data_IF_208392856135
#
_entry.id   IF_208392856135
#
_cell.length_a   1.000
_cell.length_b   1.000
_cell.length_c   1.000
_cell.angle_alpha   90.00
_cell.angle_beta   90.00
_cell.angle_gamma   90.00
#
_symmetry.space_group_name_H-M   'P 1'
#
loop_
_entity.id
_entity.type
_entity.pdbx_description
1 polymer ?
#
# COMPACT_ATOMS: atom_id res chain seq x y z
N UNK A 1 -12.47 14.13 -9.85
CA UNK A 1 -12.79 13.27 -10.78
C UNK A 1 -13.41 11.95 -10.14
N UNK A 2 -14.29 11.10 -10.50
CA UNK A 2 -14.53 10.02 -9.79
C UNK A 2 -15.19 9.16 -10.77
N UNK A 3 -14.18 9.07 -11.64
CA UNK A 3 -14.07 7.71 -12.77
C UNK A 3 -13.92 6.98 -12.14
N UNK A 4 -15.54 5.94 -12.87
CA UNK A 4 -15.32 4.55 -12.34
C UNK A 4 -14.12 3.93 -12.95
N UNK A 5 -13.59 2.50 -12.42
CA UNK A 5 -12.77 1.54 -12.60
C UNK A 5 -13.46 0.57 -13.48
N UNK A 6 -13.29 -0.80 -14.25
CA UNK A 6 -14.35 -1.40 -15.04
C UNK A 6 -14.56 -2.81 -13.65
N UNK A 7 -15.74 -3.35 -13.76
CA UNK A 7 -15.95 -4.47 -13.13
C UNK A 7 -15.16 -5.25 -13.91
N UNK A 8 -14.55 -6.19 -13.83
CA UNK A 8 -13.93 -6.96 -14.28
C UNK A 8 -14.25 -8.90 -13.54
N UNK A 9 -14.54 -9.90 -14.08
CA UNK A 9 -14.36 -11.31 -12.94
C UNK A 9 -13.26 -10.95 -12.43
N UNK A 10 -12.02 -10.03 -11.74
CA UNK A 10 -11.14 -10.11 -11.13
C UNK A 10 -11.50 -9.29 -9.67
N UNK A 11 -12.00 -8.27 -10.76
CA UNK A 11 -11.94 -7.31 -9.28
C UNK A 11 -14.11 -7.06 -8.57
N UNK A 12 -14.49 -8.14 -9.70
CA UNK A 12 -15.92 -8.02 -9.07
C UNK A 12 -16.08 -8.65 -7.58
N UNK A 13 -16.63 -7.89 -6.91
CA UNK A 13 -16.34 -9.02 -5.58
C UNK A 13 -17.67 -9.59 -5.51
N UNK A 14 -17.48 -10.75 -4.94
CA UNK A 14 -18.81 -11.90 -4.49
C UNK A 14 -19.39 -12.25 -3.00
N UNK A 15 -18.85 -11.81 -2.40
CA UNK A 15 -19.07 -11.68 -0.64
C UNK A 15 -18.53 -10.23 -0.56
N UNK A 16 -20.20 -9.97 0.40
CA UNK A 16 -20.02 -8.63 0.73
C UNK A 16 -20.29 -7.99 -0.06
N UNK A 17 -20.58 -7.68 -1.39
CA UNK A 17 -20.46 -6.85 -2.42
C UNK A 17 -20.76 -4.85 -2.01
N UNK A 18 -21.43 -4.76 -1.23
CA UNK A 18 -22.15 -3.57 -0.89
C UNK A 18 -20.60 -3.45 -0.25
N UNK A 19 -19.83 -3.97 0.37
CA UNK A 19 -18.37 -3.11 0.91
C UNK A 19 -17.53 -2.97 -0.08
N UNK A 20 -17.67 -2.95 -1.45
CA UNK A 20 -16.58 -2.63 -2.72
C UNK A 20 -17.51 -1.17 -3.00
N UNK A 21 -16.25 -0.57 -3.48
CA UNK A 21 -15.79 0.81 -4.11
C UNK A 21 -14.88 0.41 -5.25
N UNK A 22 -15.64 1.30 -6.14
CA UNK A 22 -14.81 1.14 -8.11
C UNK A 22 -14.65 2.22 -8.20
N UNK A 23 -14.67 3.35 -7.73
CA UNK A 23 -14.01 4.33 -7.68
C UNK A 23 -12.56 4.59 -7.74
N UNK A 24 -11.93 5.71 -8.93
CA UNK A 24 -10.67 6.00 -8.22
C UNK A 24 -10.33 6.30 -7.43
N UNK A 25 -11.09 7.69 -6.64
CA UNK A 25 -10.58 8.14 -5.44
C UNK A 25 -10.22 7.58 -4.49
N UNK A 26 -11.16 6.34 -4.03
CA UNK A 26 -11.25 5.39 -3.05
C UNK A 26 -9.97 4.58 -3.17
N UNK A 27 -9.82 3.94 -4.46
CA UNK A 27 -8.32 3.18 -4.40
C UNK A 27 -6.79 3.88 -4.29
N UNK A 28 -7.25 5.22 -4.39
CA UNK A 28 -5.82 6.32 -4.51
C UNK A 28 -6.04 6.52 -3.47
N UNK A 29 -6.59 6.65 -2.42
CA UNK A 29 -6.47 7.09 -0.89
C UNK A 29 -6.24 5.70 0.00
N UNK A 30 -6.53 4.76 -0.35
CA UNK A 30 -5.80 3.35 -0.38
C UNK A 30 -4.58 3.47 -0.13
N UNK A 31 -4.00 3.14 -1.38
CA UNK A 31 -3.08 3.17 -1.90
C UNK A 31 -2.12 4.71 -1.31
N UNK A 32 -2.55 5.76 -0.94
CA UNK A 32 -1.56 7.13 -0.35
C UNK A 32 -1.67 7.11 0.86
N UNK A 33 -2.51 5.74 1.76
CA UNK A 33 -2.62 6.07 2.78
C UNK A 33 -1.31 4.89 3.86
N UNK A 34 -1.28 4.39 2.74
CA UNK A 34 -0.27 3.04 3.22
C UNK A 34 0.86 2.89 2.51
N UNK A 35 2.39 3.40 2.78
CA UNK A 35 3.39 2.72 1.09
C UNK A 35 4.06 1.41 1.40
N UNK A 36 3.28 0.63 2.49
CA UNK A 36 3.57 -0.79 2.60
C UNK A 36 2.67 -1.35 1.68
N UNK A 37 2.94 -2.65 0.81
CA UNK A 37 2.52 -3.26 -0.14
C UNK A 37 2.70 -4.49 0.24
N UNK A 38 1.74 -5.57 -0.79
CA UNK A 38 2.06 -6.98 -1.18
C UNK A 38 1.86 -7.03 -2.39
N UNK A 39 2.79 -7.78 -2.83
CA UNK A 39 2.60 -8.21 -4.23
C UNK A 39 2.17 -9.70 -4.68
N UNK A 40 1.75 -10.44 -5.11
CA UNK A 40 1.57 -11.77 -5.52
C UNK A 40 2.05 -11.63 -7.11
N UNK A 41 3.07 -12.97 -7.25
CA UNK A 41 3.82 -13.12 -8.20
C UNK A 41 3.69 -14.83 -8.34
N UNK A 42 3.70 -15.14 -9.62
CA UNK A 42 4.24 -16.91 -9.64
C UNK A 42 5.28 -17.41 -10.19
N UNK A 43 6.30 -17.32 -9.32
CA UNK A 43 7.25 -17.94 -9.36
C UNK A 43 7.61 -19.66 -9.44
N UNK A 44 8.42 -20.05 -10.55
CA UNK A 44 8.27 -21.84 -10.91
C UNK A 44 7.15 -22.28 -10.75
N UNK A 45 6.27 -21.78 -10.98
CA UNK A 45 4.65 -22.29 -11.08
C UNK A 45 4.23 -22.05 -9.55
N UNK A 46 4.78 -21.48 -8.42
CA UNK A 46 3.73 -20.99 -7.32
C UNK A 46 3.66 -20.14 -6.96
N UNK A 47 2.74 -19.61 -6.40
CA UNK A 47 2.34 -18.30 -5.78
C UNK A 47 3.33 -18.05 -4.54
N UNK A 48 4.11 -16.51 -4.74
CA UNK A 48 4.96 -15.80 -3.84
C UNK A 48 4.38 -15.07 -3.59
N UNK A 49 4.54 -13.82 -2.32
CA UNK A 49 4.22 -12.49 -1.71
C UNK A 49 5.04 -12.08 -1.32
N UNK A 50 5.43 -10.90 -1.78
CA UNK A 50 6.77 -10.25 -1.41
C UNK A 50 6.05 -8.93 -1.22
N UNK A 51 6.64 -8.30 -0.04
CA UNK A 51 6.21 -7.14 0.86
C UNK A 51 7.18 -5.86 0.05
N UNK A 52 6.99 -4.92 -0.04
CA UNK A 52 7.71 -4.04 -0.83
C UNK A 52 7.41 -2.61 -0.60
N UNK A 53 7.49 -1.52 -1.27
CA UNK A 53 7.41 -0.23 -1.29
C UNK A 53 6.76 0.31 -2.21
N UNK A 54 5.61 0.94 -2.26
CA UNK A 54 4.79 1.50 -3.48
C UNK A 54 4.60 2.91 -3.39
N UNK A 55 4.27 3.42 -3.90
CA UNK A 55 4.13 4.93 -4.49
C UNK A 55 3.60 5.05 -5.68
N UNK A 56 2.66 6.34 -5.89
CA UNK A 56 1.65 6.56 -6.98
C UNK A 56 1.64 7.79 -7.35
N UNK A 57 1.98 8.28 -8.63
CA UNK A 57 1.93 9.26 -9.29
C UNK A 57 0.72 9.09 -10.21
N UNK A 58 0.05 9.79 -10.07
CA UNK A 58 -0.99 10.33 -11.12
C UNK A 58 -2.14 9.17 -11.18
N UNK A 59 -2.23 7.97 -12.37
CA UNK A 59 -3.11 6.76 -12.34
C UNK A 59 -2.43 5.88 -12.40
N UNK A 60 -0.90 5.53 -11.32
CA UNK A 60 -0.04 4.71 -11.75
C UNK A 60 0.57 4.61 -10.26
N UNK A 61 0.76 2.82 -10.11
CA UNK A 61 1.27 2.71 -8.96
C UNK A 61 2.35 1.88 -9.03
N UNK A 62 3.81 2.51 -8.37
CA UNK A 62 4.93 2.62 -8.89
C UNK A 62 5.50 1.30 -7.62
N UNK A 63 6.54 0.60 -7.52
CA UNK A 63 7.33 -0.09 -6.76
C UNK A 63 8.77 -0.44 -7.16
N UNK A 64 9.78 -0.85 -5.84
CA UNK A 64 11.26 -0.83 -6.77
C UNK A 64 11.87 -2.19 -5.97
N UNK A 65 12.56 -2.57 -6.32
CA UNK A 65 13.87 -3.86 -5.82
C UNK A 65 14.81 -3.73 -6.59
N UNK A 66 15.65 -4.99 -5.78
CA UNK A 66 17.02 -4.89 -6.64
C UNK A 66 16.74 -5.41 -8.40
N UNK A 67 17.93 -5.37 -8.89
CA UNK A 67 17.91 -5.53 -10.21
C UNK A 67 17.72 -7.05 -10.75
N UNK A 68 18.87 -7.86 -9.98
CA UNK A 68 18.96 -8.74 -9.21
C UNK A 68 17.96 -9.72 -8.77
N UNK A 69 16.87 -9.37 -8.38
CA UNK A 69 15.79 -9.73 -7.49
C UNK A 69 14.68 -10.58 -8.90
N UNK A 70 14.26 -11.88 -8.25
CA UNK A 70 13.49 -12.57 -8.65
C UNK A 70 12.28 -12.55 -8.77
N UNK A 71 11.61 -11.67 -7.98
CA UNK A 71 10.47 -11.18 -8.35
C UNK A 71 9.98 -10.27 -9.17
N UNK A 72 11.14 -9.39 -8.75
CA UNK A 72 10.81 -8.00 -10.06
C UNK A 72 11.58 -8.85 -11.76
N UNK A 73 12.09 -9.90 -12.02
CA UNK A 73 12.30 -10.08 -12.96
C UNK A 73 11.49 -10.69 -13.78
N UNK A 74 10.64 -11.80 -12.78
CA UNK A 74 9.08 -12.68 -13.11
C UNK A 74 8.16 -11.88 -13.41
N UNK A 75 8.22 -10.10 -12.88
CA UNK A 75 7.20 -9.31 -13.23
C UNK A 75 6.84 -9.09 -14.34
N UNK A 76 7.86 -8.42 -14.93
CA UNK A 76 7.93 -8.32 -16.67
C UNK A 76 6.73 -8.99 -17.80
N UNK A 77 7.09 -10.63 -16.68
CA UNK A 77 6.47 -11.29 -17.62
C UNK A 77 5.31 -11.89 -17.72
N UNK A 78 4.90 -11.46 -16.68
CA UNK A 78 3.07 -11.73 -16.24
C UNK A 78 2.29 -11.07 -15.36
N UNK A 79 1.08 -11.25 -15.18
CA UNK A 79 0.39 -10.62 -14.63
C UNK A 79 0.55 -10.57 -13.24
N UNK A 80 0.34 -9.69 -12.09
CA UNK A 80 0.47 -9.29 -10.71
C UNK A 80 -0.51 -9.28 -10.14
N UNK A 81 -0.66 -9.58 -8.94
CA UNK A 81 -1.34 -8.80 -8.10
C UNK A 81 -0.92 -7.53 -6.84
N UNK A 82 -1.14 -6.60 -6.82
CA UNK A 82 -0.65 -5.18 -5.82
C UNK A 82 -1.34 -5.17 -4.93
N UNK A 83 -1.43 -5.44 -3.64
CA UNK A 83 -2.28 -5.39 -2.70
C UNK A 83 -2.25 -4.52 -1.80
N UNK A 84 -2.60 -3.47 -0.83
CA UNK A 84 -2.34 -2.75 0.29
C UNK A 84 -4.03 -2.95 1.11
N UNK A 85 -3.45 -3.14 1.99
CA UNK A 85 -4.32 -3.11 3.11
C UNK A 85 -4.30 -2.35 4.64
N UNK A 86 -5.47 -1.68 5.54
CA UNK A 86 -5.21 -1.09 6.42
C UNK A 86 -6.50 -1.90 7.93
N UNK A 87 -5.46 -2.16 8.63
CA UNK A 87 -6.51 -2.95 9.53
C UNK A 87 -7.20 -1.22 10.54
N UNK A 88 -8.12 -1.02 11.00
CA UNK A 88 -8.82 0.05 11.31
C UNK A 88 -9.73 -0.10 12.59
N UNK A 89 -10.24 -1.65 12.73
CA UNK A 89 -10.08 -1.86 14.44
C UNK A 89 -10.97 -3.39 14.70
N UNK A 90 -10.66 -3.58 15.48
CA UNK A 90 -11.07 -5.20 15.83
C UNK A 90 -12.92 -4.92 16.08
N UNK A 91 -13.49 -5.54 15.86
CA UNK A 91 -15.16 -5.44 15.97
C UNK A 91 -15.43 -6.84 16.72
N UNK A 92 -15.66 -6.46 18.36
CA UNK A 92 -16.08 -7.88 19.23
C UNK A 92 -18.35 -7.39 18.96
N UNK A 93 -18.54 -8.53 18.49
CA UNK A 93 -19.96 -8.97 18.40
C UNK A 93 -20.49 -9.69 20.05
N UNK A 94 -21.61 -10.06 19.86
CA UNK A 94 -22.14 -10.84 20.84
C UNK A 94 -22.27 -12.07 20.49
N UNK A 95 -22.21 -12.55 19.27
CA UNK A 95 -21.96 -14.06 18.69
C UNK A 95 -20.52 -14.19 18.29
N UNK A 96 -19.72 -15.57 18.26
CA UNK A 96 -18.71 -15.75 17.31
C UNK A 96 -18.94 -15.41 15.82
N UNK A 97 -19.88 -16.10 15.19
CA UNK A 97 -19.73 -15.40 13.70
C UNK A 97 -20.15 -14.16 13.30
N UNK A 98 -20.36 -13.12 13.86
CA UNK A 98 -20.40 -11.76 13.86
C UNK A 98 -19.56 -11.06 14.22
N UNK A 99 -18.38 -11.33 15.23
CA UNK A 99 -17.13 -11.02 15.31
C UNK A 99 -15.80 -10.44 13.62
N UNK A 100 -15.39 -9.04 13.59
CA UNK A 100 -14.72 -8.76 12.90
C UNK A 100 -13.93 -7.87 12.61
N UNK A 101 -13.51 -7.36 11.50
CA UNK A 101 -12.35 -6.28 11.68
C UNK A 101 -13.10 -4.98 11.05
N UNK A 102 -12.66 -3.89 11.15
CA UNK A 102 -12.57 -2.41 10.68
C UNK A 102 -11.15 -2.77 9.35
N UNK A 103 -11.59 -2.64 8.13
CA UNK A 103 -10.48 -2.24 7.49
C UNK A 103 -10.55 -1.61 5.82
N UNK A 104 -9.75 -1.16 5.46
CA UNK A 104 -9.92 -0.77 3.93
C UNK A 104 -8.60 -1.33 3.07
N UNK A 105 -9.07 -1.88 1.70
CA UNK A 105 -7.65 -2.70 1.18
C UNK A 105 -8.44 -2.21 -0.35
N UNK A 106 -7.00 -2.27 -1.37
CA UNK A 106 -7.42 -2.09 -2.38
C UNK A 106 -6.59 -3.26 -2.93
N UNK A 107 -6.55 -3.80 -4.32
CA UNK A 107 -6.07 -4.95 -5.09
C UNK A 107 -6.04 -4.54 -6.52
N UNK A 108 -5.10 -3.94 -6.94
CA UNK A 108 -4.36 -3.73 -8.19
C UNK A 108 -4.23 -4.98 -8.92
N UNK A 109 -4.75 -5.20 -10.15
CA UNK A 109 -4.22 -6.11 -11.03
C UNK A 109 -3.22 -5.33 -12.64
N UNK A 110 -2.86 -6.61 -13.22
CA UNK A 110 -2.02 -5.87 -14.09
C UNK A 110 -0.75 -6.20 -14.53
N UNK A 111 -0.44 -5.94 -15.49
CA UNK A 111 1.31 -6.82 -16.18
C UNK A 111 2.06 -5.44 -16.18
N UNK A 112 2.79 -5.18 -15.25
CA UNK A 112 3.95 -4.14 -14.87
C UNK A 112 4.77 -3.72 -15.72
N UNK A 113 5.23 -2.42 -16.24
CA UNK A 113 6.39 -2.41 -17.37
C UNK A 113 7.39 -2.01 -16.19
N UNK A 114 8.36 -2.28 -16.46
CA UNK A 114 10.06 -2.41 -16.04
C UNK A 114 10.45 -0.78 -16.60
N UNK A 115 11.01 0.33 -15.54
CA UNK A 115 11.38 1.55 -16.26
C UNK A 115 13.16 1.52 -16.60
N UNK A 116 13.27 1.47 -18.09
CA UNK A 116 14.85 1.39 -18.26
C UNK A 116 15.51 2.82 -18.43
N UNK A 117 14.88 3.27 -18.92
CA UNK A 117 15.74 4.79 -18.95
C UNK A 117 16.50 5.18 -17.23
N UNK A 118 17.85 5.57 -17.26
CA UNK A 118 18.29 5.65 -16.15
C UNK A 118 17.88 6.96 -15.83
N UNK A 119 17.38 8.07 -16.25
CA UNK A 119 16.92 9.76 -15.67
C UNK A 119 15.38 9.73 -15.26
N UNK A 120 15.19 8.71 -15.83
CA UNK A 120 13.74 8.10 -15.40
C UNK A 120 13.41 7.94 -14.22
N UNK A 121 14.49 6.69 -14.02
CA UNK A 121 15.06 5.72 -12.71
C UNK A 121 15.08 6.91 -11.69
N UNK A 122 15.91 7.53 -12.19
CA UNK A 122 16.32 8.35 -10.74
C UNK A 122 15.29 9.78 -10.46
N UNK A 123 14.60 9.74 -11.39
CA UNK A 123 13.35 11.04 -11.28
C UNK A 123 12.31 10.14 -10.62
N UNK A 124 11.90 8.95 -10.45
CA UNK A 124 10.51 8.20 -10.27
C UNK A 124 11.67 7.42 -8.47
N UNK A 125 12.50 7.54 -8.79
CA UNK A 125 13.24 7.31 -7.10
C UNK A 125 13.47 8.49 -6.45
N UNK A 126 13.41 9.60 -7.14
CA UNK A 126 13.27 10.94 -6.81
C UNK A 126 11.83 11.53 -6.22
N UNK A 127 10.81 10.80 -6.59
CA UNK A 127 8.98 10.82 -6.38
C UNK A 127 9.38 9.87 -4.95
N UNK A 128 9.67 8.87 -5.02
CA UNK A 128 9.17 7.78 -4.24
C UNK A 128 10.17 8.12 -2.80
N UNK A 129 11.39 9.32 -2.92
CA UNK A 129 11.94 9.70 -1.74
C UNK A 129 10.95 10.94 -1.30
N UNK A 130 10.30 11.94 -1.69
CA UNK A 130 9.66 12.86 -2.06
C UNK A 130 8.28 12.70 -1.60
N UNK A 131 7.76 11.63 -1.75
CA UNK A 131 6.44 11.14 -1.79
C UNK A 131 6.48 10.62 0.40
N UNK A 132 7.29 10.07 0.28
CA UNK A 132 7.48 9.64 1.77
C UNK A 132 8.25 10.51 2.74
N UNK A 133 9.48 11.81 2.35
CA UNK A 133 10.08 12.77 3.60
C UNK A 133 10.17 13.49 2.30
N UNK A 134 9.35 14.44 2.78
CA UNK A 134 9.13 15.53 1.29
C UNK A 134 10.54 16.65 2.16
N UNK A 135 11.01 16.94 1.34
CA UNK A 135 12.37 17.67 1.18
C UNK A 135 13.15 16.96 1.34
N UNK A 136 13.04 15.83 1.48
CA UNK A 136 14.46 15.03 2.07
C UNK A 136 15.44 14.33 0.50
N UNK A 137 15.32 14.61 -0.54
CA UNK A 137 16.03 14.51 -1.79
C UNK A 137 17.73 14.89 -1.50
N UNK A 138 16.55 16.86 -1.84
CA UNK A 138 18.08 17.48 -1.72
C UNK A 138 18.96 17.65 -0.97
N UNK A 139 18.81 17.33 0.59
CA UNK A 139 19.55 16.79 1.11
C UNK A 139 20.28 15.82 0.82
N UNK A 140 20.14 14.78 0.75
CA UNK A 140 20.71 13.37 0.44
C UNK A 140 22.08 13.72 -0.66
N UNK A 141 23.24 13.05 -0.17
CA UNK A 141 24.32 12.98 -1.12
C UNK A 141 23.38 12.17 -2.82
N UNK A 142 24.32 12.72 -3.59
CA UNK A 142 23.55 12.24 -5.10
C UNK A 142 23.69 10.99 -5.00
N UNK A 143 23.03 10.90 -6.19
CA UNK A 143 22.85 9.29 -6.61
C UNK A 143 24.11 8.55 -7.80
N UNK A 144 24.99 7.50 -7.07
CA UNK A 144 25.64 7.12 -8.26
C UNK A 144 25.03 6.59 -9.52
N UNK A 145 25.62 6.20 -10.49
CA UNK A 145 25.26 5.85 -11.07
C UNK A 145 25.09 4.30 -11.27
N UNK A 146 25.44 3.26 -10.07
CA UNK A 146 25.74 1.88 -9.81
C UNK A 146 24.06 2.15 -9.16
N UNK A 147 24.11 2.66 -8.26
CA UNK A 147 22.73 2.70 -7.36
C UNK A 147 21.93 2.79 -8.34
N UNK A 148 21.72 3.48 -9.01
CA UNK A 148 20.60 3.59 -10.36
C UNK A 148 20.63 2.35 -10.63
N UNK A 149 22.16 1.73 -11.49
CA UNK A 149 21.88 0.65 -12.02
C UNK A 149 21.18 -0.58 -11.27
N UNK A 150 21.95 -0.81 -10.35
CA UNK A 150 21.55 -1.64 -8.68
C UNK A 150 19.79 -1.82 -8.76
N UNK A 151 19.05 -0.72 -8.87
CA UNK A 151 17.70 -0.39 -8.63
C UNK A 151 17.04 -0.94 -9.73
N UNK A 152 15.85 -1.37 -9.73
CA UNK A 152 14.67 -1.86 -10.42
C UNK A 152 13.78 -1.17 -10.19
N UNK A 153 12.64 -0.24 -11.36
CA UNK A 153 11.31 0.36 -11.14
C UNK A 153 10.68 -0.72 -11.78
N UNK A 154 9.41 -0.53 -11.30
CA UNK A 154 8.43 -1.52 -12.10
C UNK A 154 7.38 0.04 -12.14
N UNK A 155 5.90 -0.15 -12.70
CA UNK A 155 5.19 0.69 -13.30
C UNK A 155 4.13 0.32 -13.78
N UNK A 156 3.01 0.26 -12.96
CA UNK A 156 1.79 -0.32 -13.60
C UNK A 156 0.28 0.33 -13.50
N UNK A 157 -0.57 0.99 -14.48
CA UNK A 157 -1.45 1.48 -14.50
C UNK A 157 -2.87 1.22 -13.65
N UNK A 158 -3.52 2.18 -12.85
CA UNK A 158 -4.57 1.69 -12.17
C UNK A 158 -5.65 1.50 -13.05
N UNK A 159 -5.72 0.37 -13.90
CA UNK A 159 -6.95 0.10 -15.03
C UNK A 159 -7.97 -1.02 -14.30
N UNK A 160 -7.34 -1.57 -13.31
CA UNK A 160 -8.30 -2.84 -13.01
C UNK A 160 -7.58 -2.90 -11.16
N UNK A 161 -8.90 -2.50 -10.42
CA UNK A 161 -8.45 -2.06 -9.53
C UNK A 161 -9.85 -2.61 -8.82
N UNK A 162 -9.91 -2.49 -7.72
CA UNK A 162 -10.92 -3.21 -6.30
C UNK A 162 -10.54 -2.13 -5.17
N UNK A 163 -11.50 -1.89 -4.42
CA UNK A 163 -11.26 -1.35 -3.20
C UNK A 163 -12.42 -2.34 -2.74
N UNK A 164 -12.23 -2.64 -0.81
CA UNK A 164 -13.27 -3.18 0.03
C UNK A 164 -12.91 -2.46 1.36
N UNK A 165 -13.57 -2.23 1.45
CA UNK A 165 -13.60 -1.25 2.90
C UNK A 165 -15.01 -1.91 3.84
N UNK A 166 -14.63 -1.66 5.12
CA UNK A 166 -15.67 -2.37 6.25
C UNK A 166 -15.24 -1.12 7.57
N UNK A 167 -16.57 -0.44 7.42
CA UNK A 167 -16.86 0.52 8.67
C UNK A 167 -18.20 0.72 9.33
N UNK A 168 -18.58 -0.52 10.02
CA UNK A 168 -20.06 -0.32 9.77
C UNK A 168 -19.86 -0.89 11.50
N UNK A 169 -19.28 -1.10 12.45
CA UNK A 169 -19.40 -1.28 13.84
C UNK A 169 -19.63 -3.02 14.07
N UNK A 170 -20.44 -2.76 14.96
CA UNK A 170 -21.00 -4.29 15.49
C UNK A 170 -21.99 -4.27 14.60
N UNK A 171 -22.53 -5.37 14.13
CA UNK A 171 -23.68 -6.27 13.39
C UNK A 171 -23.97 -7.40 14.09
N UNK A 172 -25.07 -7.27 14.91
CA UNK A 172 -25.29 -8.54 15.48
C UNK A 172 -26.65 -9.38 15.33
N UNK A 173 -27.30 -10.27 15.15
CA UNK A 173 -28.86 -10.50 15.17
C UNK A 173 -29.91 -10.20 16.06
N UNK A 174 -30.40 -9.75 16.16
CA UNK A 174 -32.17 -9.25 16.69
C UNK A 174 -31.95 -9.73 17.99
N UNK A 175 -31.64 -10.95 18.06
CA UNK A 175 -32.26 -11.94 19.42
C UNK A 175 -30.92 -11.81 20.46
N UNK A 176 -29.76 -11.70 20.13
CA UNK A 176 -28.11 -11.58 20.57
C UNK A 176 -28.33 -10.04 21.31
N UNK A 177 -29.05 -8.87 20.96
CA UNK A 177 -28.99 -7.61 21.64
C UNK A 177 -29.88 -7.83 23.15
N UNK A 178 -30.54 -8.95 23.32
CA UNK A 178 -30.81 -8.95 25.00
C UNK A 178 -29.78 -9.64 25.69
N UNK A 179 -28.58 -10.21 24.85
CA UNK A 179 -27.95 -11.28 25.66
C UNK A 179 -26.92 -10.12 26.65
N UNK A 180 -26.89 -10.12 28.38
CA UNK A 180 -25.89 -9.79 29.16
C UNK A 180 -24.20 -9.87 28.35
N UNK A 181 -23.91 -9.78 27.02
CA UNK A 181 -22.45 -9.69 26.15
C UNK A 181 -22.12 -8.16 26.22
N UNK A 182 -21.15 -7.87 26.48
CA UNK A 182 -20.24 -7.00 25.96
C UNK A 182 -19.87 -6.64 24.26
N UNK A 183 -20.61 -5.83 23.47
CA UNK A 183 -20.10 -5.38 22.37
C UNK A 183 -19.82 -4.18 22.56
N UNK A 184 -18.15 -3.97 21.35
CA UNK A 184 -18.32 -3.23 20.98
C UNK A 184 -16.90 -2.68 20.00
N UNK A 185 -16.51 -1.39 19.60
CA UNK A 185 -15.49 -1.89 18.54
C UNK A 185 -13.96 -1.02 19.24
N UNK A 186 -12.79 -1.56 18.93
CA UNK A 186 -11.23 -1.74 19.56
C UNK A 186 -10.78 -0.69 17.95
N UNK A 187 -10.81 0.73 18.28
CA UNK A 187 -9.97 1.42 16.92
C UNK A 187 -8.57 1.01 17.03
N UNK A 188 -7.89 0.80 15.96
CA UNK A 188 -6.41 0.38 15.50
C UNK A 188 -6.01 1.86 14.59
N UNK A 189 -4.84 1.98 14.78
CA UNK A 189 -3.99 3.07 14.19
C UNK A 189 -2.73 2.79 14.18
N UNK A 190 -2.20 3.35 13.09
CA UNK A 190 -0.43 3.10 12.88
C UNK A 190 0.08 4.79 13.79
N UNK A 191 1.47 4.39 14.55
CA UNK A 191 1.78 5.53 15.35
C UNK A 191 3.41 5.67 14.67
N UNK A 192 3.47 6.74 14.11
CA UNK A 192 4.80 7.03 13.95
C UNK A 192 5.21 8.10 15.40
N UNK A 193 6.22 7.32 15.90
CA UNK A 193 7.17 7.47 17.07
C UNK A 193 7.85 8.90 16.72
N UNK A 194 8.72 9.27 18.02
CA UNK A 194 10.00 9.87 17.81
C UNK A 194 11.16 9.51 16.85
N UNK A 195 11.25 10.44 15.83
CA UNK A 195 12.50 10.47 15.61
C UNK A 195 13.87 9.61 16.52
N UNK A 196 14.65 8.34 15.88
CA UNK A 196 15.61 8.21 16.91
C UNK A 196 17.06 8.61 15.63
N UNK A 197 17.83 9.51 16.38
CA UNK A 197 19.14 9.67 15.98
C UNK A 197 19.83 8.74 15.54
N UNK A 198 20.83 8.48 14.44
CA UNK A 198 21.86 7.52 13.95
C UNK A 198 23.21 7.70 15.56
N UNK A 199 23.41 6.97 16.22
CA UNK A 199 24.69 6.90 17.21
C UNK A 199 25.82 7.85 16.29
N UNK A 200 26.23 7.41 15.06
CA UNK A 200 27.02 8.10 14.14
C UNK A 200 27.34 9.34 13.56
N UNK A 201 25.90 10.44 13.71
CA UNK A 201 25.58 11.74 13.31
C UNK A 201 26.81 12.21 13.88
N UNK A 202 27.09 13.48 12.74
CA UNK A 202 28.09 14.20 13.81
C UNK A 202 27.90 14.88 14.15
N UNK A 203 28.82 15.48 15.03
CA UNK A 203 28.38 16.75 16.15
C UNK A 203 28.06 17.88 15.79
N UNK A 204 26.47 18.16 16.17
CA UNK A 204 26.01 20.09 16.30
C UNK A 204 25.20 19.24 14.70
N UNK A 205 25.03 17.90 14.10
CA UNK A 205 23.89 17.77 13.06
C UNK A 205 22.40 17.83 13.72
N UNK A 206 21.75 18.71 13.14
CA UNK A 206 20.00 19.15 13.70
C UNK A 206 19.65 17.93 12.61
N UNK A 207 18.45 17.72 13.69
CA UNK A 207 17.29 16.77 12.90
C UNK A 207 16.24 17.48 11.62
N UNK A 208 16.10 16.91 10.43
CA UNK A 208 15.58 18.03 9.83
C UNK A 208 14.19 17.96 10.14
N UNK A 209 13.41 18.75 10.07
CA UNK A 209 12.00 19.29 10.24
C UNK A 209 11.11 18.10 9.66
N UNK A 210 11.17 17.20 8.56
CA UNK A 210 10.69 16.59 7.86
C UNK A 210 10.81 15.32 8.33
N UNK A 211 11.39 14.65 9.07
CA UNK A 211 11.60 13.33 10.06
C UNK A 211 10.53 13.53 11.28
N UNK A 212 9.68 14.41 11.32
CA UNK A 212 8.53 14.75 12.34
C UNK A 212 7.32 14.50 11.50
N UNK A 213 7.46 14.89 10.36
CA UNK A 213 6.13 15.13 9.42
C UNK A 213 5.79 13.98 8.85
N UNK A 214 6.19 12.44 8.95
CA UNK A 214 6.16 11.47 8.84
C UNK A 214 4.68 10.62 9.15
N UNK A 215 3.62 11.00 8.05
CA UNK A 215 2.40 10.18 8.75
C UNK A 215 2.01 8.77 7.70
N UNK A 216 1.17 7.98 8.35
CA UNK A 216 0.77 6.65 8.27
C UNK A 216 -0.45 6.47 8.42
N UNK A 217 -1.73 5.68 7.20
CA UNK A 217 -2.36 4.89 8.19
C UNK A 217 -4.17 6.16 7.48
#
# INVERSE_FOLDING_TARGET
>A
MTDPLPITPRTRLRRAPQRGAFDRATVYAILDAMPLCHVGYVLEGSPVVMPTIQWREGDHVYWHGSAAGRGLKAAVEQEVCLTVSLLDSFVLARSAMHHSVDYRSAMIFGRPLKIQDPDEKAAKLKCLIESLYPGRWDLLRPMTEQEVKATAILSMPIEEASAKIRQRGVVDDEADYARPIWAGVVPVRMQVLEPQADPRNQQGINRPDHASSVELG
#
